data_IF_193795556317
#
_entry.id   IF_193795556317
#
_cell.length_a   1.000
_cell.length_b   1.000
_cell.length_c   1.000
_cell.angle_alpha   90.00
_cell.angle_beta   90.00
_cell.angle_gamma   90.00
#
_symmetry.space_group_name_H-M   'P 1'
#
loop_
_entity.id
_entity.type
_entity.pdbx_description
1 polymer ?
#
# COMPACT_ATOMS: atom_id res chain seq x y z
N UNK A 1 -19.12 -16.60 0.92
CA UNK A 1 -17.96 -16.45 2.07
C UNK A 1 -18.14 -14.74 2.46
N UNK A 2 -17.95 -14.76 3.90
CA UNK A 2 -18.60 -13.47 4.50
C UNK A 2 -17.16 -12.29 4.31
N UNK A 3 -17.93 -11.25 3.80
CA UNK A 3 -15.93 -10.45 3.49
C UNK A 3 -15.81 -10.13 5.10
N UNK A 4 -14.38 -10.54 5.27
CA UNK A 4 -13.81 -10.00 6.57
C UNK A 4 -14.24 -8.41 7.09
N UNK A 5 -13.99 -8.53 7.79
CA UNK A 5 -13.85 -6.62 9.20
C UNK A 5 -13.10 -6.16 8.83
N UNK A 6 -11.76 -6.81 8.39
CA UNK A 6 -10.26 -6.45 8.39
C UNK A 6 -9.67 -7.46 7.78
N UNK A 7 -8.49 -7.29 7.20
CA UNK A 7 -7.37 -7.93 6.27
C UNK A 7 -5.86 -7.73 6.67
N UNK A 8 -5.16 -8.50 6.66
CA UNK A 8 -3.83 -7.84 6.25
C UNK A 8 -2.69 -8.81 6.08
N UNK A 9 -2.32 -8.78 4.98
CA UNK A 9 -1.40 -9.59 4.20
C UNK A 9 0.08 -8.79 4.12
N UNK A 10 1.24 -9.55 4.43
CA UNK A 10 2.52 -8.91 3.73
C UNK A 10 3.06 -9.40 2.73
N UNK A 11 3.25 -8.64 1.98
CA UNK A 11 3.84 -8.72 0.73
C UNK A 11 5.07 -8.82 0.77
N UNK A 12 5.72 -9.77 0.31
CA UNK A 12 7.41 -10.26 0.26
C UNK A 12 7.64 -9.40 -0.82
N UNK A 13 9.19 -9.80 -0.17
CA UNK A 13 10.29 -8.65 -1.67
C UNK A 13 10.17 -10.00 -2.77
N UNK A 14 10.31 -9.61 -3.73
CA UNK A 14 10.79 -10.39 -4.89
C UNK A 14 12.33 -10.39 -5.61
N UNK A 15 13.12 -9.89 -4.58
CA UNK A 15 14.65 -9.64 -5.13
C UNK A 15 15.54 -10.59 -4.81
N UNK A 16 16.07 -10.71 -5.28
CA UNK A 16 16.91 -12.52 -5.47
C UNK A 16 17.63 -12.08 -4.17
N UNK A 17 17.35 -13.55 -3.44
CA UNK A 17 17.94 -13.49 -1.97
C UNK A 17 17.03 -12.83 -1.02
N UNK A 18 16.31 -11.61 -0.92
CA UNK A 18 15.71 -10.99 -0.08
C UNK A 18 14.39 -11.54 0.41
N UNK A 19 14.76 -11.89 1.76
CA UNK A 19 13.87 -11.98 2.90
C UNK A 19 12.76 -11.53 3.71
N UNK A 20 12.75 -10.31 3.23
CA UNK A 20 12.63 -8.66 4.00
C UNK A 20 11.06 -8.99 3.09
N UNK A 21 9.50 -8.07 4.25
CA UNK A 21 8.35 -8.09 3.35
C UNK A 21 9.12 -6.44 2.37
N UNK A 22 8.25 -6.69 0.99
CA UNK A 22 8.54 -5.04 0.44
C UNK A 22 7.30 -4.61 1.27
N UNK A 23 5.97 -4.67 1.74
CA UNK A 23 5.02 -3.69 2.69
C UNK A 23 4.06 -5.18 3.22
N UNK A 24 3.31 -4.30 4.02
CA UNK A 24 2.30 -5.13 5.05
C UNK A 24 1.12 -3.88 4.50
N UNK A 25 0.29 -4.50 3.86
CA UNK A 25 -1.32 -4.23 3.15
C UNK A 25 -2.56 -4.36 4.25
N UNK A 26 -2.96 -3.72 4.93
CA UNK A 26 -4.36 -3.74 5.36
C UNK A 26 -5.61 -3.41 5.10
N UNK A 27 -6.61 -3.84 5.36
CA UNK A 27 -7.75 -3.64 4.26
C UNK A 27 -8.88 -3.56 5.71
N UNK A 28 -9.63 -2.73 5.54
CA UNK A 28 -10.50 -2.33 6.87
C UNK A 28 -12.11 -2.23 6.57
N UNK A 29 -12.91 -2.45 6.69
CA UNK A 29 -14.45 -2.21 6.39
C UNK A 29 -14.55 -0.73 7.29
N UNK A 30 -15.23 -0.18 6.60
CA UNK A 30 -16.01 1.36 7.27
C UNK A 30 -16.28 1.69 8.72
N UNK A 31 -15.44 2.36 9.54
CA UNK A 31 -15.93 2.28 10.93
C UNK A 31 -15.24 1.28 11.60
N UNK A 32 -14.27 0.36 11.50
CA UNK A 32 -13.68 -0.56 12.11
C UNK A 32 -12.22 0.20 12.60
N UNK A 33 -12.12 0.03 13.43
CA UNK A 33 -10.48 0.38 13.64
C UNK A 33 -9.31 -0.47 13.13
N UNK A 34 -7.99 -0.35 12.78
CA UNK A 34 -6.98 -0.81 12.49
C UNK A 34 -6.85 -2.38 13.52
N UNK A 35 -6.20 -3.42 13.17
CA UNK A 35 -5.76 -4.66 14.15
C UNK A 35 -5.23 -4.39 15.15
N UNK A 36 -4.58 -3.21 15.21
CA UNK A 36 -3.62 -2.46 16.46
C UNK A 36 -4.73 -1.56 17.21
N UNK A 37 -5.75 -1.33 16.80
CA UNK A 37 -6.71 -0.81 17.69
C UNK A 37 -6.53 0.89 17.36
N UNK A 38 -5.33 1.47 16.68
CA UNK A 38 -5.57 2.47 16.00
C UNK A 38 -7.24 2.91 15.26
N UNK A 39 -7.24 4.03 15.57
CA UNK A 39 -8.71 4.49 14.86
C UNK A 39 -7.98 5.26 13.85
N UNK A 40 -9.06 4.24 12.86
CA UNK A 40 -9.52 4.68 11.71
C UNK A 40 -10.31 5.79 11.49
N UNK A 41 -9.95 6.90 10.86
CA UNK A 41 -10.97 8.24 10.35
C UNK A 41 -10.77 8.78 9.60
N UNK A 42 -10.37 7.74 8.67
CA UNK A 42 -11.02 8.24 6.78
C UNK A 42 -12.50 8.11 6.98
N UNK A 43 -12.89 6.94 7.38
CA UNK A 43 -14.47 6.87 7.04
C UNK A 43 -15.46 8.48 7.72
N UNK A 44 -14.76 9.17 8.82
CA UNK A 44 -15.75 10.20 9.20
C UNK A 44 -15.23 11.70 7.55
N UNK A 45 -14.03 11.30 7.16
CA UNK A 45 -13.71 12.33 5.79
C UNK A 45 -14.31 12.14 4.49
N UNK A 46 -14.55 11.00 4.57
CA UNK A 46 -14.67 9.96 2.97
C UNK A 46 -16.33 8.89 3.32
N UNK A 47 -17.31 9.92 3.71
CA UNK A 47 -18.63 9.43 4.06
C UNK A 47 -19.18 8.43 2.82
N UNK A 48 -18.51 8.31 1.46
CA UNK A 48 -18.67 7.39 0.72
C UNK A 48 -17.69 6.02 0.50
N UNK A 49 -16.65 6.15 1.28
CA UNK A 49 -16.00 4.99 1.22
C UNK A 49 -16.53 3.63 1.76
N UNK A 50 -16.39 2.62 1.33
CA UNK A 50 -17.03 1.20 2.16
C UNK A 50 -15.80 1.19 2.79
N UNK A 51 -14.44 1.03 3.03
CA UNK A 51 -13.18 1.21 4.08
C UNK A 51 -11.99 1.76 3.58
N UNK A 52 -11.01 1.43 4.66
CA UNK A 52 -9.62 2.38 4.50
C UNK A 52 -9.12 0.57 4.17
N UNK A 53 -7.49 1.12 3.42
CA UNK A 53 -6.65 0.81 3.13
C UNK A 53 -5.50 1.31 4.07
N UNK A 54 -4.43 0.63 4.72
CA UNK A 54 -3.46 1.57 5.33
C UNK A 54 -1.90 0.27 4.89
N UNK A 55 -1.06 0.83 4.30
CA UNK A 55 0.08 0.67 3.64
C UNK A 55 1.31 1.02 4.51
N UNK A 56 2.13 -0.09 5.33
CA UNK A 56 3.20 0.18 6.35
C UNK A 56 4.41 -0.98 5.54
N UNK A 57 5.28 -0.33 6.25
CA UNK A 57 7.01 -1.28 5.70
C UNK A 57 7.54 -0.90 4.59
N UNK A 58 6.94 0.01 3.67
CA UNK A 58 7.36 0.16 2.17
C UNK A 58 8.43 1.56 2.59
N UNK A 59 8.00 2.80 3.53
CA UNK A 59 8.24 3.63 3.06
C UNK A 59 9.33 4.14 4.39
N UNK A 60 10.49 4.50 4.36
CA UNK A 60 11.06 4.47 6.01
C UNK A 60 11.02 4.95 7.46
N UNK A 61 10.07 5.89 7.19
CA UNK A 61 9.66 6.68 7.75
C UNK A 61 7.93 6.91 8.50
N UNK A 62 7.33 6.59 7.84
CA UNK A 62 5.73 6.20 7.57
C UNK A 62 5.03 5.72 7.08
N UNK A 63 3.70 5.80 7.25
CA UNK A 63 2.89 4.54 6.70
C UNK A 63 1.67 5.62 5.79
N UNK A 64 0.94 4.90 5.33
CA UNK A 64 0.27 6.10 4.71
C UNK A 64 -1.26 5.12 4.29
N UNK A 65 -2.62 5.98 4.46
CA UNK A 65 -3.86 5.26 4.45
C UNK A 65 -4.79 6.08 3.45
N UNK A 66 -5.83 5.26 2.35
CA UNK A 66 -6.40 5.86 1.57
C UNK A 66 -7.76 5.13 1.82
N UNK A 67 -8.67 5.80 1.57
CA UNK A 67 -10.06 5.44 1.31
C UNK A 67 -10.34 4.54 0.62
N UNK A 68 -11.14 3.44 0.76
CA UNK A 68 -11.36 2.03 -0.31
C UNK A 68 -12.93 2.54 -1.13
N UNK A 69 -13.36 2.82 -2.34
CA UNK A 69 -14.53 2.69 -2.70
C UNK A 69 -15.04 1.50 -2.63
N UNK A 70 -14.63 0.27 -3.27
CA UNK A 70 -14.82 -0.28 -3.65
C UNK A 70 -13.99 -1.98 -2.84
N UNK A 71 -14.67 -2.19 -1.37
CA UNK A 71 -14.02 -2.98 -0.24
C UNK A 71 -13.65 -4.80 -0.77
N UNK A 72 -14.93 -5.24 -1.66
CA UNK A 72 -15.02 -6.36 -1.98
C UNK A 72 -13.46 -6.69 -2.85
N UNK A 73 -13.11 -5.90 -3.86
CA UNK A 73 -11.86 -5.84 -4.61
C UNK A 73 -11.10 -5.98 -4.08
N UNK A 74 -10.57 -4.57 -3.63
CA UNK A 74 -9.80 -4.86 -2.37
C UNK A 74 -9.17 -5.97 -1.13
N UNK A 75 -10.30 -6.39 -0.88
CA UNK A 75 -10.25 -7.37 -0.03
C UNK A 75 -9.64 -8.87 -0.59
N UNK A 76 -10.57 -8.98 -2.16
CA UNK A 76 -9.46 -10.01 -3.46
C UNK A 76 -8.12 -9.52 -3.54
N UNK A 77 -7.78 -8.76 -4.05
CA UNK A 77 -6.53 -8.33 -3.90
C UNK A 77 -5.32 -8.73 -3.15
N UNK A 78 -5.76 -7.86 -2.22
CA UNK A 78 -4.90 -8.17 -0.94
C UNK A 78 -4.82 -9.99 -0.42
N UNK A 79 -5.88 -10.03 -0.03
CA UNK A 79 -5.99 -11.71 -0.28
C UNK A 79 -5.41 -12.90 -1.05
N UNK A 80 -5.61 -12.79 -1.75
CA UNK A 80 -4.59 -12.89 -3.30
C UNK A 80 -3.42 -12.88 -2.69
N UNK A 81 -3.27 -12.05 -2.33
CA UNK A 81 -1.22 -11.67 -2.39
C UNK A 81 -0.87 -10.78 -3.75
N UNK A 82 -1.98 -9.78 -4.50
CA UNK A 82 -1.97 -9.90 -5.82
C UNK A 82 -1.25 -8.30 -6.10
N UNK A 83 -0.11 -8.14 -6.03
CA UNK A 83 0.35 -6.50 -5.81
C UNK A 83 -0.05 -5.67 -7.06
N UNK A 84 -0.17 -6.73 -8.45
CA UNK A 84 -0.82 -6.10 -9.61
C UNK A 84 -2.30 -5.28 -9.93
N UNK A 85 -2.90 -6.60 -9.26
CA UNK A 85 -4.50 -5.88 -8.98
C UNK A 85 -4.27 -4.80 -8.39
N UNK A 86 -4.22 -4.58 -6.93
CA UNK A 86 -3.60 -3.84 -6.19
C UNK A 86 -3.61 -2.59 -6.74
N UNK A 87 -2.41 -2.82 -7.24
CA UNK A 87 -1.97 -1.40 -8.31
C UNK A 87 -2.97 -0.98 -9.31
N UNK A 88 -3.70 -1.96 -9.62
CA UNK A 88 -4.43 -1.56 -11.36
C UNK A 88 -5.57 -1.05 -9.95
N UNK A 89 -6.31 -1.61 -8.83
CA UNK A 89 -7.53 -0.48 -8.35
C UNK A 89 -7.15 1.14 -8.49
N UNK A 90 -5.70 0.89 -7.32
CA UNK A 90 -5.36 2.42 -7.36
C UNK A 90 -3.53 2.46 -7.35
N UNK A 91 -2.65 2.86 -7.91
CA UNK A 91 -1.69 3.02 -8.31
C UNK A 91 -1.09 3.21 -6.97
N UNK A 92 -1.64 3.76 -5.88
CA UNK A 92 -1.05 4.35 -4.61
C UNK A 92 -1.34 3.29 -3.37
N UNK A 93 -1.41 1.85 -3.69
CA UNK A 93 -1.94 1.32 -2.98
C UNK A 93 -1.24 0.27 -3.25
N UNK A 94 -0.47 0.39 -3.82
CA UNK A 94 1.17 -0.54 -4.17
C UNK A 94 2.24 0.08 -4.24
N UNK A 95 2.75 0.90 -3.49
CA UNK A 95 4.19 1.91 -4.03
C UNK A 95 5.16 1.26 -4.07
N UNK A 96 5.65 -0.37 -3.74
CA UNK A 96 6.28 -1.25 -3.66
C UNK A 96 6.49 -2.34 -4.65
N UNK A 97 5.42 -2.22 -5.76
CA UNK A 97 5.32 -2.89 -6.88
C UNK A 97 5.79 -2.01 -8.11
N UNK A 98 6.58 -2.96 -8.82
CA UNK A 98 6.76 -2.20 -10.41
C UNK A 98 5.99 -3.23 -11.50
N UNK A 99 5.28 -2.02 -12.02
CA UNK A 99 4.40 -2.57 -12.84
C UNK A 99 4.96 -3.09 -14.37
N UNK A 100 6.59 -2.99 -14.68
CA UNK A 100 6.90 -2.98 -15.51
C UNK A 100 7.56 -4.27 -15.30
N UNK A 101 7.90 -4.54 -14.41
CA UNK A 101 9.40 -5.63 -13.40
C UNK A 101 7.83 -7.04 -13.34
N UNK A 102 6.76 -6.65 -13.10
CA UNK A 102 5.68 -7.28 -12.08
C UNK A 102 6.01 -8.15 -11.01
N UNK A 103 6.81 -7.43 -10.40
CA UNK A 103 7.50 -7.31 -8.52
C UNK A 103 7.70 -6.96 -7.82
N UNK A 104 7.10 -6.95 -6.94
CA UNK A 104 7.18 -6.18 -5.71
C UNK A 104 8.63 -6.47 -4.86
N UNK A 105 9.20 -5.26 -4.42
CA UNK A 105 10.22 -4.81 -4.06
C UNK A 105 10.33 -4.13 -2.51
N UNK A 106 11.42 -4.22 -1.12
CA UNK A 106 10.96 -3.62 -0.17
C UNK A 106 11.58 -2.28 -0.55
N UNK A 107 11.56 -0.95 0.56
CA UNK A 107 12.58 -0.18 0.58
C UNK A 107 13.27 0.23 0.51
N UNK A 108 14.21 -1.24 0.86
CA UNK A 108 15.96 -1.10 0.97
C UNK A 108 16.26 -1.33 -0.77
N UNK A 109 15.91 -2.14 -1.63
CA UNK A 109 16.35 -2.43 -3.26
C UNK A 109 15.78 -1.17 -3.93
N UNK A 110 14.46 -0.57 -3.61
CA UNK A 110 14.02 0.87 -4.08
C UNK A 110 15.14 1.73 -3.62
N UNK A 111 15.63 2.55 -4.82
CA UNK A 111 16.45 3.81 -4.27
C UNK A 111 15.35 5.04 -4.10
N UNK A 112 14.77 5.06 -3.37
CA UNK A 112 13.65 6.22 -2.34
C UNK A 112 14.54 7.30 -2.28
N UNK A 113 13.87 8.26 -2.96
CA UNK A 113 14.35 9.94 -2.98
C UNK A 113 13.33 10.59 -2.35
N UNK A 114 13.47 11.27 -0.88
CA UNK A 114 12.23 11.97 -0.62
C UNK A 114 12.43 13.25 -1.42
N UNK A 115 11.13 13.91 -1.77
CA UNK A 115 11.55 15.31 -1.96
C UNK A 115 10.54 15.96 -1.19
N UNK A 116 11.00 16.65 0.01
CA UNK A 116 10.42 17.67 0.63
C UNK A 116 10.33 19.41 0.31
N UNK A 117 9.37 19.70 -0.24
CA UNK A 117 8.77 20.95 -0.53
C UNK A 117 8.03 22.08 0.01
N UNK A 118 7.87 22.78 0.36
CA UNK A 118 7.07 24.13 1.28
C UNK A 118 5.55 23.49 0.95
N UNK A 119 4.79 22.81 0.41
CA UNK A 119 3.24 22.21 0.70
C UNK A 119 3.35 20.50 -0.09
N UNK A 120 4.18 19.85 -0.53
CA UNK A 120 4.06 18.50 -1.30
C UNK A 120 5.08 18.12 -0.82
N UNK A 121 4.96 16.70 -0.25
CA UNK A 121 5.84 15.95 0.60
C UNK A 121 5.77 14.76 -0.16
N UNK A 122 6.67 13.99 -1.33
CA UNK A 122 6.52 12.82 -2.03
C UNK A 122 7.71 12.27 -2.12
N UNK A 123 7.67 10.73 -2.64
CA UNK A 123 8.96 10.35 -2.82
C UNK A 123 8.81 10.06 -4.16
N UNK A 124 10.18 9.83 -4.73
CA UNK A 124 10.40 9.32 -5.90
C UNK A 124 11.26 7.69 -5.64
N UNK A 125 11.03 6.90 -6.46
CA UNK A 125 11.69 5.34 -6.42
C UNK A 125 11.96 5.08 -7.79
N UNK A 126 13.05 4.27 -7.60
CA UNK A 126 13.73 3.73 -9.05
C UNK A 126 13.96 2.40 -8.15
N UNK A 127 13.21 1.33 -9.24
CA UNK A 127 13.02 -0.13 -8.45
C UNK A 127 14.51 -0.50 -8.99
N UNK A 128 14.91 -1.79 -8.20
CA UNK A 128 16.38 -2.40 -8.63
C UNK A 128 16.94 -2.92 -10.13
N UNK A 129 15.66 -2.97 -10.95
CA UNK A 129 16.04 -3.04 -12.43
C UNK A 129 16.21 -1.33 -13.16
N UNK A 130 16.19 -0.25 -12.02
CA UNK A 130 16.24 0.93 -13.21
C UNK A 130 14.38 1.27 -13.54
N UNK A 131 13.62 1.12 -13.13
CA UNK A 131 12.11 1.30 -13.43
C UNK A 131 12.01 2.77 -12.90
N UNK A 132 11.64 3.98 -13.01
CA UNK A 132 11.21 4.97 -12.06
C UNK A 132 9.93 4.63 -11.35
N UNK A 133 9.31 5.40 -10.36
CA UNK A 133 8.17 5.72 -9.86
C UNK A 133 8.24 6.71 -9.14
N UNK A 134 7.12 7.25 -9.18
CA UNK A 134 6.61 8.46 -8.35
C UNK A 134 5.68 7.77 -7.32
N UNK A 135 5.91 8.62 -6.10
CA UNK A 135 5.57 7.41 -5.25
C UNK A 135 4.65 8.88 -4.16
N UNK A 136 3.44 8.94 -4.78
CA UNK A 136 2.48 10.47 -3.77
C UNK A 136 2.05 9.64 -2.54
N UNK A 137 2.20 10.62 -1.04
CA UNK A 137 1.99 9.79 0.40
C UNK A 137 1.07 10.73 0.63
N UNK A 138 0.58 11.64 -0.22
CA UNK A 138 -0.13 13.08 0.48
C UNK A 138 -1.41 12.05 1.17
#
# INVERSE_FOLDING_TARGET
MDTPAQLRVVFPCQHEDCRRAAATVEVTRRGQLYIDAEQDVIYRVFPAAQGTIRITGFLPYTGFSSRVPNLAAAIDAVSAGDAAALHALDQTWAPFYCHRCDRSFCGEHWDLKPAFSWGFDHYSGTCPIGHPHFIDHC
#
